data_IF_744827027125
#
_entry.id   IF_744827027125
#
_cell.length_a   1.000
_cell.length_b   1.000
_cell.length_c   1.000
_cell.angle_alpha   90.00
_cell.angle_beta   90.00
_cell.angle_gamma   90.00
#
_symmetry.space_group_name_H-M   'P 1'
#
loop_
_entity.id
_entity.type
_entity.pdbx_description
1 polymer ?
#
# COMPACT_ATOMS: atom_id res chain seq x y z
N UNK A 1 -6.29 -1.25 -20.09
CA UNK A 1 -7.35 -0.64 -18.90
C UNK A 1 -7.21 0.16 -18.54
N UNK A 2 -8.18 0.53 -17.97
CA UNK A 2 -7.44 2.40 -17.15
C UNK A 2 -7.84 2.15 -15.88
N UNK A 3 -7.50 3.22 -14.97
CA UNK A 3 -7.21 3.03 -13.84
C UNK A 3 -8.01 4.56 -13.54
N UNK A 4 -8.53 5.00 -12.31
CA UNK A 4 -9.52 5.49 -12.20
C UNK A 4 -9.49 5.84 -10.16
N UNK A 5 -9.69 6.90 -9.23
CA UNK A 5 -10.05 6.96 -7.72
C UNK A 5 -11.56 5.77 -7.42
N UNK A 6 -10.78 5.26 -6.49
CA UNK A 6 -12.04 4.52 -5.90
C UNK A 6 -13.36 5.66 -6.10
N UNK A 7 -14.41 5.40 -6.30
CA UNK A 7 -15.79 6.39 -6.04
C UNK A 7 -16.18 7.00 -4.61
N UNK A 8 -16.63 8.06 -4.47
CA UNK A 8 -16.54 8.92 -3.10
C UNK A 8 -17.83 7.95 -2.46
N UNK A 9 -17.79 8.29 -0.94
CA UNK A 9 -18.69 7.58 0.09
C UNK A 9 -19.84 8.68 -0.14
N UNK A 10 -20.66 8.21 0.28
CA UNK A 10 -22.36 9.63 1.05
C UNK A 10 -21.50 10.58 1.37
N UNK A 11 -20.37 11.31 1.64
CA UNK A 11 -19.72 12.24 2.05
C UNK A 11 -19.11 12.76 1.12
N UNK A 12 -18.98 12.59 -0.09
CA UNK A 12 -18.57 13.10 -1.33
C UNK A 12 -16.74 12.94 -1.14
N UNK A 13 -16.36 11.76 -0.05
CA UNK A 13 -15.04 12.23 0.08
C UNK A 13 -14.61 10.36 -0.86
N UNK A 14 -13.61 10.07 -1.51
CA UNK A 14 -13.09 8.98 -1.56
C UNK A 14 -11.93 8.79 -0.54
N UNK A 15 -11.85 7.62 -0.30
CA UNK A 15 -11.04 6.82 0.65
C UNK A 15 -10.60 5.43 0.13
N UNK A 16 -9.13 5.42 0.24
CA UNK A 16 -8.44 4.08 -0.09
C UNK A 16 -7.56 3.47 1.27
N UNK A 17 -7.25 2.66 1.15
CA UNK A 17 -6.42 1.69 1.78
C UNK A 17 -4.82 2.00 1.60
N UNK A 18 -4.21 2.48 2.06
CA UNK A 18 -2.69 2.78 2.14
C UNK A 18 -2.10 1.06 2.46
N UNK A 19 -1.38 0.71 1.41
CA UNK A 19 -0.56 -0.54 1.21
C UNK A 19 1.28 -0.02 1.03
N UNK A 20 1.88 -1.43 0.87
CA UNK A 20 3.03 -1.41 0.37
C UNK A 20 3.93 -2.68 1.38
N UNK A 21 4.86 -3.05 0.92
CA UNK A 21 6.09 -3.85 1.46
C UNK A 21 6.88 -3.00 2.73
N UNK A 22 7.24 -3.95 3.44
CA UNK A 22 8.26 -4.02 4.67
C UNK A 22 9.44 -4.32 4.52
N UNK A 23 10.59 -3.53 4.22
CA UNK A 23 11.88 -4.81 5.11
C UNK A 23 12.29 -5.07 6.29
N UNK A 24 11.95 -6.05 6.99
CA UNK A 24 12.62 -5.95 8.07
C UNK A 24 13.37 -7.29 8.53
N UNK A 25 13.88 -7.11 9.62
CA UNK A 25 15.60 -7.06 9.72
C UNK A 25 15.47 -8.73 10.98
N UNK A 26 15.51 -9.31 10.88
CA UNK A 26 15.74 -11.06 11.64
C UNK A 26 16.14 -10.44 13.04
N UNK A 27 15.00 -10.63 14.27
CA UNK A 27 15.42 -10.73 15.65
C UNK A 27 17.09 -11.22 16.20
N UNK A 28 17.00 -12.45 15.12
CA UNK A 28 18.51 -13.35 15.60
C UNK A 28 19.78 -12.82 14.83
N UNK A 29 19.55 -11.83 14.03
CA UNK A 29 20.86 -10.99 13.28
C UNK A 29 21.65 -10.47 13.89
N UNK A 30 23.18 -10.89 13.67
CA UNK A 30 24.03 -10.47 14.58
C UNK A 30 24.44 -8.70 14.32
N UNK A 31 24.92 -7.83 14.81
CA UNK A 31 25.24 -6.84 14.85
C UNK A 31 25.55 -6.03 13.34
N UNK A 32 26.63 -6.97 13.10
CA UNK A 32 26.85 -6.96 11.62
C UNK A 32 26.14 -6.84 10.46
N UNK A 33 25.48 -7.86 10.83
CA UNK A 33 24.29 -8.35 9.60
C UNK A 33 23.11 -7.08 9.90
N UNK A 34 22.84 -6.34 10.66
CA UNK A 34 21.77 -5.05 11.06
C UNK A 34 22.31 -3.98 10.20
N UNK A 35 23.81 -3.95 10.77
CA UNK A 35 24.15 -2.72 9.55
C UNK A 35 24.30 -2.97 8.42
N UNK A 36 24.92 -4.32 7.83
CA UNK A 36 24.94 -4.43 6.53
C UNK A 36 23.61 -4.25 5.99
N UNK A 37 22.19 -4.96 6.49
CA UNK A 37 20.87 -4.64 6.49
C UNK A 37 20.48 -2.96 5.73
N UNK A 38 21.14 -2.42 7.07
CA UNK A 38 20.39 -0.96 6.76
C UNK A 38 21.26 -0.50 5.70
N UNK A 39 22.37 -0.44 5.07
CA UNK A 39 22.97 -0.23 4.42
C UNK A 39 22.81 -0.54 2.55
N UNK A 40 22.36 -1.84 3.00
CA UNK A 40 21.80 -2.40 1.65
C UNK A 40 20.81 -2.15 1.30
N UNK A 41 19.78 -1.42 2.64
CA UNK A 41 18.07 -0.70 1.80
C UNK A 41 18.34 0.53 1.60
N UNK A 42 19.24 1.38 2.35
CA UNK A 42 19.77 2.67 1.84
C UNK A 42 20.50 2.27 0.34
N UNK A 43 21.34 2.08 -0.31
CA UNK A 43 21.96 1.69 -1.31
C UNK A 43 20.95 1.19 -2.37
N UNK A 44 19.73 0.29 -2.10
CA UNK A 44 19.29 -0.08 -3.34
C UNK A 44 18.09 0.95 -3.28
N UNK A 45 17.89 1.70 -2.47
CA UNK A 45 16.31 3.26 -2.78
C UNK A 45 17.20 4.31 -3.12
N UNK A 46 18.36 4.85 -2.97
CA UNK A 46 19.26 5.93 -2.67
C UNK A 46 20.26 6.33 -3.53
N UNK A 47 21.24 5.10 -4.05
CA UNK A 47 21.75 4.86 -4.83
C UNK A 47 21.36 5.10 -6.39
N UNK A 48 21.70 6.30 -7.12
CA UNK A 48 21.39 6.52 -8.62
C UNK A 48 21.44 5.65 -9.20
N UNK A 49 22.62 5.14 -9.14
CA UNK A 49 23.04 4.57 -10.61
C UNK A 49 22.64 2.82 -10.23
N UNK A 50 22.48 2.17 -9.24
CA UNK A 50 21.53 1.08 -8.63
C UNK A 50 20.44 1.05 -8.71
N UNK A 51 19.70 2.52 -8.80
CA UNK A 51 18.38 2.92 -9.37
C UNK A 51 18.29 2.37 -10.93
N UNK A 52 18.90 3.27 -11.78
CA UNK A 52 19.47 3.04 -13.22
C UNK A 52 19.58 1.94 -13.65
N UNK A 53 20.43 0.87 -13.26
CA UNK A 53 20.45 -0.55 -13.50
C UNK A 53 19.29 -1.48 -13.23
N UNK A 54 18.31 -1.29 -12.02
CA UNK A 54 17.43 -1.93 -11.49
C UNK A 54 16.59 -1.70 -12.90
N UNK A 55 16.48 -0.03 -13.43
CA UNK A 55 15.05 -0.05 -14.55
C UNK A 55 15.80 -0.05 -15.79
N UNK A 56 16.66 -0.09 -15.99
CA UNK A 56 17.45 -1.15 -17.26
C UNK A 56 17.17 -2.45 -17.27
N UNK A 57 17.77 -3.15 -16.21
CA UNK A 57 16.82 -5.10 -16.46
C UNK A 57 15.19 -4.50 -16.24
N UNK A 58 14.38 -4.05 -15.72
CA UNK A 58 13.06 -4.04 -15.61
C UNK A 58 12.56 -3.61 -16.96
N UNK A 59 13.12 -2.71 -17.59
CA UNK A 59 12.52 -1.86 -19.29
C UNK A 59 12.82 -3.57 -19.99
N UNK A 60 13.56 -4.66 -19.76
CA UNK A 60 13.89 -5.23 -20.87
C UNK A 60 13.70 -6.65 -20.39
N UNK A 61 13.20 -6.74 -18.62
CA UNK A 61 12.81 -7.70 -18.46
C UNK A 61 11.28 -8.04 -18.11
N UNK A 62 10.25 -8.18 -18.49
CA UNK A 62 8.59 -8.55 -18.98
C UNK A 62 8.09 -8.64 -17.70
N UNK A 63 8.52 -9.18 -17.02
CA UNK A 63 8.03 -9.58 -15.31
C UNK A 63 8.60 -8.68 -14.54
N UNK A 64 9.28 -7.90 -14.55
CA UNK A 64 9.77 -6.40 -13.91
C UNK A 64 8.74 -5.50 -14.39
N UNK A 65 7.77 -4.97 -13.28
CA UNK A 65 7.41 -3.71 -13.40
C UNK A 65 8.03 -2.37 -13.38
N UNK A 66 8.24 -1.01 -13.99
CA UNK A 66 8.83 -0.06 -14.15
C UNK A 66 8.01 1.27 -14.62
N UNK A 67 7.38 1.99 -13.95
CA UNK A 67 5.70 2.99 -13.92
C UNK A 67 4.94 2.46 -13.23
N UNK A 68 5.23 2.01 -11.96
CA UNK A 68 3.95 1.48 -11.18
C UNK A 68 2.82 2.76 -10.83
N UNK A 69 1.86 2.67 -10.93
CA UNK A 69 0.95 3.92 -10.07
C UNK A 69 1.49 3.89 -8.48
N UNK A 70 2.50 4.00 -7.98
CA UNK A 70 3.03 3.50 -7.00
C UNK A 70 2.56 5.37 -5.85
N UNK A 71 1.98 5.35 -4.75
CA UNK A 71 2.11 6.74 -3.87
C UNK A 71 3.70 7.21 -4.13
N UNK A 72 3.83 8.84 -3.85
CA UNK A 72 4.92 9.11 -3.91
C UNK A 72 5.35 9.44 -2.31
N UNK A 73 5.97 9.01 -2.31
CA UNK A 73 7.17 8.67 -0.77
C UNK A 73 7.89 9.78 -0.12
N UNK A 74 7.93 10.71 -1.03
CA UNK A 74 8.97 11.89 -0.71
C UNK A 74 8.32 13.00 -1.47
N UNK A 75 9.17 14.78 -0.90
CA UNK A 75 8.59 15.74 -1.98
C UNK A 75 9.91 16.14 -2.61
N UNK A 76 9.70 17.62 -3.26
CA UNK A 76 10.87 18.42 -3.87
C UNK A 76 11.79 17.49 -4.96
N UNK A 77 12.78 17.69 -4.79
CA UNK A 77 13.83 17.62 -6.09
C UNK A 77 13.82 16.20 -5.86
N UNK A 78 13.84 15.17 -5.02
CA UNK A 78 14.23 13.68 -5.12
C UNK A 78 13.41 13.34 -5.70
N UNK A 79 11.89 13.38 -5.20
CA UNK A 79 10.92 12.91 -6.11
C UNK A 79 10.33 13.26 -7.88
N UNK A 80 10.89 14.56 -7.70
CA UNK A 80 10.79 14.95 -9.27
C UNK A 80 11.79 14.56 -10.15
N UNK A 81 12.99 14.14 -9.55
CA UNK A 81 14.02 13.58 -10.00
C UNK A 81 13.64 11.61 -10.70
N UNK A 82 13.40 11.51 -9.42
CA UNK A 82 13.00 9.94 -9.24
C UNK A 82 11.67 9.42 -10.33
N UNK A 83 10.76 10.70 -10.45
CA UNK A 83 9.72 10.07 -11.38
C UNK A 83 10.24 10.82 -13.03
N UNK A 84 10.66 11.77 -13.10
CA UNK A 84 11.60 11.58 -14.35
C UNK A 84 12.10 10.44 -14.58
N UNK A 85 13.29 9.75 -14.00
CA UNK A 85 13.80 8.73 -14.34
C UNK A 85 12.65 7.58 -14.63
N UNK A 86 11.85 7.48 -13.58
CA UNK A 86 10.84 6.06 -14.07
C UNK A 86 10.45 6.28 -15.43
N UNK A 87 9.95 7.63 -15.75
CA UNK A 87 9.09 7.73 -17.19
C UNK A 87 9.99 7.91 -18.46
N UNK A 88 11.66 7.87 -18.34
CA UNK A 88 12.18 7.10 -19.29
C UNK A 88 12.36 5.82 -19.37
N UNK A 89 11.92 5.26 -18.08
CA UNK A 89 12.57 3.39 -18.57
C UNK A 89 10.72 3.09 -18.54
N UNK A 90 9.63 3.68 -17.74
CA UNK A 90 8.76 2.89 -17.60
C UNK A 90 8.20 2.14 -18.89
N UNK A 91 7.57 0.82 -18.44
CA UNK A 91 7.25 -0.40 -19.64
C UNK A 91 5.88 -0.67 -19.50
N UNK A 92 4.90 0.26 -18.52
CA UNK A 92 3.87 0.53 -18.46
C UNK A 92 3.03 1.50 -18.88
N UNK A 93 1.84 1.77 -19.46
CA UNK A 93 0.59 2.68 -20.39
C UNK A 93 0.36 3.41 -19.02
N UNK A 94 1.81 4.52 -19.13
CA UNK A 94 1.38 5.39 -17.64
C UNK A 94 0.51 6.13 -17.95
N UNK A 95 -0.42 6.78 -18.47
CA UNK A 95 -1.13 7.30 -19.55
C UNK A 95 -2.88 6.43 -18.89
N UNK A 96 -2.95 5.46 -18.79
CA UNK A 96 -4.19 4.67 -18.74
C UNK A 96 -4.32 4.78 -16.94
N UNK A 97 -3.25 4.85 -16.36
CA UNK A 97 -3.88 5.33 -14.90
C UNK A 97 -3.78 6.74 -14.27
N UNK A 98 -3.41 8.06 -15.29
CA UNK A 98 -3.75 8.92 -15.17
C UNK A 98 -4.95 9.70 -13.80
N UNK A 99 -5.50 9.84 -14.01
CA UNK A 99 -6.55 9.85 -13.18
C UNK A 99 -6.37 9.42 -11.80
N UNK A 100 -6.11 8.21 -11.34
CA UNK A 100 -5.39 7.33 -10.21
C UNK A 100 -4.67 8.14 -9.53
N UNK A 101 -3.44 8.54 -10.55
CA UNK A 101 -2.06 9.33 -9.51
C UNK A 101 -2.33 10.72 -9.52
N UNK A 102 -3.23 11.26 -10.18
CA UNK A 102 -3.62 13.01 -10.44
C UNK A 102 -5.14 12.78 -9.25
N UNK A 103 -5.79 12.08 -8.54
CA UNK A 103 -6.80 11.97 -7.78
C UNK A 103 -5.70 12.05 -6.19
N UNK A 104 -4.59 11.02 -6.25
CA UNK A 104 -3.86 10.39 -4.63
C UNK A 104 -3.12 12.17 -4.80
N UNK A 105 -2.00 12.25 -5.88
CA UNK A 105 -1.37 13.44 -5.84
C UNK A 105 -1.97 14.80 -5.14
N UNK A 106 -3.26 14.97 -5.77
CA UNK A 106 -3.74 16.20 -4.94
C UNK A 106 -4.47 16.49 -3.92
N UNK A 107 -4.45 15.27 -3.20
CA UNK A 107 -5.44 14.63 -1.84
C UNK A 107 -6.58 14.66 -2.05
N UNK A 108 -7.33 14.01 -3.24
CA UNK A 108 -8.77 14.14 -3.82
C UNK A 108 -9.33 13.12 -3.06
N UNK A 109 -8.03 11.75 -2.79
CA UNK A 109 -8.12 10.73 -2.60
C UNK A 109 -7.55 10.53 -1.38
N UNK A 110 -8.14 10.23 0.35
CA UNK A 110 -7.35 10.35 1.04
C UNK A 110 -6.56 8.84 1.41
N UNK A 111 -5.67 8.92 1.38
CA UNK A 111 -5.09 7.39 1.89
C UNK A 111 -5.14 7.28 3.75
N UNK A 112 -5.94 6.15 3.72
CA UNK A 112 -6.20 5.56 5.19
C UNK A 112 -5.16 4.55 5.37
N UNK A 113 -4.58 4.97 7.20
CA UNK A 113 -3.49 3.95 7.59
C UNK A 113 -3.96 2.60 7.66
N UNK A 114 -3.70 1.29 8.08
CA UNK A 114 -3.61 0.48 8.66
C UNK A 114 -4.35 0.52 9.53
N UNK A 115 -4.92 -0.71 10.46
CA UNK A 115 -5.08 -0.52 12.11
C UNK A 115 -3.50 -0.57 12.52
N UNK A 116 -3.41 0.31 13.59
CA UNK A 116 -2.13 0.23 14.36
C UNK A 116 -2.35 -0.62 15.52
N UNK A 117 -3.44 -1.12 16.01
CA UNK A 117 -3.48 -2.17 17.01
C UNK A 117 -3.98 -3.52 16.66
N UNK A 118 -3.58 -4.42 16.66
CA UNK A 118 -4.10 -6.15 15.94
C UNK A 118 -4.58 -5.80 14.94
N UNK A 119 -3.72 -5.49 13.32
CA UNK A 119 -4.41 -5.39 12.38
C UNK A 119 -4.66 -6.52 11.78
N UNK A 120 -4.31 -7.74 11.76
CA UNK A 120 -3.92 -8.72 11.92
C UNK A 120 -5.45 -9.40 11.78
N UNK A 121 -5.68 -9.72 13.28
CA UNK A 121 -7.19 -9.51 14.13
C UNK A 121 -8.45 -8.94 13.81
N UNK A 122 -8.21 -7.76 13.60
CA UNK A 122 -9.23 -6.84 12.47
C UNK A 122 -9.86 -7.54 11.12
N UNK A 123 -8.27 -7.63 10.34
CA UNK A 123 -8.42 -8.15 9.05
C UNK A 123 -9.79 -9.32 9.06
N UNK A 124 -8.80 -10.23 9.84
CA UNK A 124 -9.60 -11.42 9.80
C UNK A 124 -11.39 -11.26 10.67
N UNK A 125 -11.51 -10.58 11.59
CA UNK A 125 -12.83 -10.08 12.05
C UNK A 125 -13.75 -9.61 11.02
N UNK A 126 -12.76 -8.96 10.13
CA UNK A 126 -13.92 -7.70 8.60
C UNK A 126 -13.89 -9.05 7.36
N UNK A 127 -12.82 -9.94 7.28
CA UNK A 127 -13.38 -10.78 6.44
C UNK A 127 -14.26 -11.55 6.46
N UNK A 128 -14.73 -11.95 7.95
CA UNK A 128 -15.82 -12.60 7.80
C UNK A 128 -17.07 -11.67 7.80
N UNK A 129 -16.99 -10.62 8.20
CA UNK A 129 -18.42 -9.71 7.72
C UNK A 129 -18.44 -9.64 6.40
N UNK A 130 -17.56 -9.60 5.35
CA UNK A 130 -17.50 -8.81 4.22
C UNK A 130 -17.71 -10.31 3.52
N UNK A 131 -17.58 -11.62 4.27
CA UNK A 131 -17.85 -13.03 3.29
C UNK A 131 -19.33 -13.08 4.02
N UNK A 132 -19.70 -12.96 4.93
CA UNK A 132 -21.09 -13.05 5.28
C UNK A 132 -22.47 -12.26 4.25
N UNK A 133 -22.03 -10.91 4.43
CA UNK A 133 -22.84 -9.78 3.75
C UNK A 133 -22.88 -10.33 2.17
N UNK A 134 -21.48 -10.91 1.78
CA UNK A 134 -21.99 -11.62 0.14
C UNK A 134 -22.45 -12.57 -0.39
N UNK A 135 -22.69 -13.78 0.65
CA UNK A 135 -22.90 -14.65 0.75
C UNK A 135 -24.50 -14.71 0.99
N UNK A 136 -24.98 -13.60 1.88
CA UNK A 136 -26.45 -14.17 2.35
C UNK A 136 -27.34 -12.78 1.70
N UNK A 137 -28.04 -12.66 0.75
CA UNK A 137 -28.68 -11.30 0.39
C UNK A 137 -30.03 -11.03 2.17
N UNK A 138 -30.34 -11.80 2.63
CA UNK A 138 -30.83 -11.51 3.61
C UNK A 138 -30.22 -10.44 4.93
N UNK A 139 -28.90 -10.70 4.67
CA UNK A 139 -28.28 -10.56 6.32
C UNK A 139 -28.69 -8.96 6.49
N UNK A 140 -28.66 -8.82 7.79
CA UNK A 140 -28.33 -7.22 8.32
C UNK A 140 -26.91 -6.87 8.72
N UNK A 141 -26.56 -6.41 7.39
CA UNK A 141 -25.30 -6.20 7.50
C UNK A 141 -25.09 -5.13 8.71
N UNK A 142 -25.68 -4.29 9.84
CA UNK A 142 -25.76 -3.49 10.44
C UNK A 142 -25.69 -4.47 11.79
N UNK A 143 -26.52 -5.39 12.56
CA UNK A 143 -26.14 -6.61 12.87
C UNK A 143 -25.33 -7.43 13.12
N UNK A 144 -24.80 -7.92 11.68
CA UNK A 144 -23.30 -8.48 11.62
C UNK A 144 -22.31 -7.81 12.01
N UNK A 145 -21.79 -6.64 11.38
CA UNK A 145 -20.86 -5.27 12.25
C UNK A 145 -21.05 -5.44 13.47
N UNK A 146 -21.53 -5.22 14.15
CA UNK A 146 -22.14 -4.89 15.66
C UNK A 146 -21.61 -6.40 16.51
N UNK A 147 -22.26 -7.08 15.92
CA UNK A 147 -21.66 -8.39 16.69
C UNK A 147 -19.84 -9.15 16.71
N UNK A 148 -19.87 -8.40 15.25
CA UNK A 148 -18.30 -8.69 15.03
C UNK A 148 -17.46 -7.53 16.28
N UNK A 149 -17.79 -5.74 16.00
CA UNK A 149 -17.17 -5.32 17.01
C UNK A 149 -17.16 -5.49 18.48
N UNK A 150 -18.18 -5.92 18.72
CA UNK A 150 -18.40 -6.74 20.30
C UNK A 150 -17.67 -7.68 20.68
N UNK A 151 -17.17 -8.76 19.21
CA UNK A 151 -16.27 -9.75 19.79
C UNK A 151 -15.24 -9.58 19.13
N UNK A 152 -14.39 -8.56 18.47
CA UNK A 152 -13.24 -7.76 18.42
C UNK A 152 -12.81 -7.24 19.77
N UNK A 153 -13.44 -6.75 20.03
CA UNK A 153 -13.42 -6.01 21.75
C UNK A 153 -13.05 -7.08 22.71
N UNK A 154 -13.65 -7.71 22.88
CA UNK A 154 -13.98 -8.87 24.06
C UNK A 154 -12.65 -9.53 23.45
N UNK A 155 -12.34 -10.12 23.00
CA UNK A 155 -11.85 -11.53 22.24
C UNK A 155 -10.39 -11.07 21.86
N UNK A 156 -9.91 -9.59 21.58
CA UNK A 156 -8.63 -9.18 20.77
C UNK A 156 -8.33 -7.85 21.40
N UNK A 157 -9.13 -7.05 21.94
CA UNK A 157 -8.96 -5.63 22.13
C UNK A 157 -8.50 -5.64 23.82
N UNK A 158 -9.66 -6.07 24.47
CA UNK A 158 -9.42 -6.11 25.89
C UNK A 158 -8.32 -7.24 26.51
N UNK A 159 -7.89 -8.26 25.82
CA UNK A 159 -6.69 -9.19 25.86
C UNK A 159 -5.50 -8.08 25.56
N UNK A 160 -4.76 -7.50 25.06
CA UNK A 160 -3.78 -6.55 24.54
C UNK A 160 -3.65 -5.83 26.21
N UNK A 161 -2.59 -6.28 26.51
CA UNK A 161 -2.15 -5.53 27.75
C UNK A 161 -1.23 -4.63 27.63
#
# INVERSE_FOLDING_TARGET
MGFAPLPTGPDGVSRTLGGGDIAMVSTNATADQIEAAAYYRLWTYFDPNETVIHFQIGKNDPTTVVGAPLYPLYTGVFQEAGSALEKKYANLPVENYKLYMDGIISGKVLMMPEPVIAGQEYYLAMGQVVGKIAADKNVDPSAVLTQAAATYQSNVLDLMK
#
